data_IF_382448357279
#
_entry.id   IF_382448357279
#
_cell.length_a   1.000
_cell.length_b   1.000
_cell.length_c   1.000
_cell.angle_alpha   90.00
_cell.angle_beta   90.00
_cell.angle_gamma   90.00
#
_symmetry.space_group_name_H-M   'P 1'
#
loop_
_entity.id
_entity.type
_entity.pdbx_description
1 polymer ?
#
# COMPACT_ATOMS: atom_id res chain seq x y z
N UNK A 1 18.20 -3.01 8.53
CA UNK A 1 18.08 -1.91 7.47
C UNK A 1 16.85 -1.10 7.52
N UNK A 2 15.63 -1.08 7.46
CA UNK A 2 14.38 -0.26 7.08
C UNK A 2 14.13 0.42 8.29
N UNK A 3 14.21 1.82 7.69
CA UNK A 3 13.40 2.68 8.75
C UNK A 3 11.61 3.11 8.41
N UNK A 4 10.87 2.65 10.28
CA UNK A 4 9.89 3.48 10.24
C UNK A 4 9.40 4.72 9.60
N UNK A 5 8.29 4.68 8.85
CA UNK A 5 8.11 6.19 8.53
C UNK A 5 6.58 6.05 8.79
N UNK A 6 6.09 7.32 8.77
CA UNK A 6 4.55 7.63 9.53
C UNK A 6 4.14 9.00 8.87
N UNK A 7 2.51 9.34 8.24
CA UNK A 7 1.83 9.65 7.91
C UNK A 7 1.14 10.54 8.35
N UNK A 8 0.07 11.33 8.38
CA UNK A 8 -1.23 12.17 8.70
C UNK A 8 -1.96 10.63 8.35
N UNK A 9 -3.26 10.82 8.94
CA UNK A 9 -4.46 10.01 8.58
C UNK A 9 -5.69 10.54 7.53
N UNK A 10 -5.54 11.98 7.80
CA UNK A 10 -6.42 12.81 6.97
C UNK A 10 -5.16 12.95 5.98
N UNK A 11 -5.46 13.05 4.37
CA UNK A 11 -4.39 13.06 3.69
C UNK A 11 -5.43 14.30 2.53
N UNK A 12 -4.52 14.67 1.34
CA UNK A 12 -5.02 15.37 0.69
C UNK A 12 -5.04 14.10 -0.72
N UNK A 13 -6.24 14.06 -1.06
CA UNK A 13 -6.27 13.44 -2.71
C UNK A 13 -5.21 13.25 -3.58
N UNK A 14 -4.81 14.39 -3.78
CA UNK A 14 -2.98 14.83 -4.49
C UNK A 14 -2.25 14.02 -3.82
N UNK A 15 -2.17 13.23 -2.62
CA UNK A 15 -1.11 12.11 -2.04
C UNK A 15 -1.25 10.81 -2.05
N UNK A 16 -2.90 10.93 -1.48
CA UNK A 16 -3.37 9.59 -1.73
C UNK A 16 -3.84 8.86 -3.04
N UNK A 17 -3.96 9.46 -4.15
CA UNK A 17 -4.14 8.79 -5.49
C UNK A 17 -3.46 9.68 -6.74
N UNK A 18 -3.65 11.06 -6.64
CA UNK A 18 -2.77 12.12 -8.25
C UNK A 18 -1.29 11.48 -8.04
N UNK A 19 -0.82 11.75 -6.81
CA UNK A 19 0.91 11.66 -7.08
C UNK A 19 1.68 10.57 -7.61
N UNK A 20 0.14 8.97 -7.15
CA UNK A 20 -0.01 8.03 -7.17
C UNK A 20 -0.04 7.31 -8.78
N UNK A 21 -0.24 8.76 -9.74
CA UNK A 21 -0.41 8.35 -10.81
C UNK A 21 -2.30 7.55 -11.63
N UNK A 22 -2.74 7.50 -10.35
CA UNK A 22 -4.50 7.14 -10.62
C UNK A 22 -5.52 7.99 -11.09
N UNK A 23 -6.07 7.76 -11.80
CA UNK A 23 -6.93 8.55 -12.67
C UNK A 23 -7.72 9.26 -11.65
N UNK A 24 -8.49 10.48 -11.86
CA UNK A 24 -9.40 11.37 -11.04
C UNK A 24 -10.70 11.00 -11.17
N UNK A 25 -11.36 9.58 -12.03
CA UNK A 25 -12.46 8.57 -12.62
C UNK A 25 -12.25 7.56 -12.18
N UNK A 26 -11.06 7.18 -11.42
CA UNK A 26 -10.56 6.08 -11.55
C UNK A 26 -11.99 5.63 -9.85
N UNK A 27 -13.09 4.38 -10.18
CA UNK A 27 -13.62 3.98 -9.44
C UNK A 27 -13.41 3.87 -7.57
N UNK A 28 -12.17 3.57 -7.17
CA UNK A 28 -11.38 3.82 -6.10
C UNK A 28 -11.61 5.19 -5.39
N UNK A 29 -11.55 6.45 -6.00
CA UNK A 29 -11.85 7.46 -5.53
C UNK A 29 -13.50 7.38 -5.48
N UNK A 30 -14.74 6.78 -5.45
CA UNK A 30 -16.03 7.10 -5.43
C UNK A 30 -16.45 7.24 -4.23
N UNK A 31 -17.37 7.71 -3.70
CA UNK A 31 -17.54 7.96 -2.12
C UNK A 31 -18.05 6.73 -1.61
N UNK A 32 -18.38 5.37 -2.07
CA UNK A 32 -18.17 3.99 -1.74
C UNK A 32 -16.77 3.05 -1.18
N UNK A 33 -16.05 3.93 -1.93
CA UNK A 33 -14.63 3.30 -1.66
C UNK A 33 -14.11 4.04 -0.53
N UNK A 34 -13.95 5.73 -0.48
CA UNK A 34 -13.20 6.77 0.18
C UNK A 34 -14.25 6.96 0.63
N UNK A 35 -13.46 7.22 1.74
CA UNK A 35 -13.76 8.29 3.24
C UNK A 35 -13.56 9.78 2.70
N UNK A 36 -14.39 10.83 2.15
CA UNK A 36 -13.99 12.03 2.41
C UNK A 36 -14.62 13.19 3.47
N UNK A 37 -13.74 13.94 3.96
CA UNK A 37 -13.82 14.92 4.75
C UNK A 37 -15.35 16.04 4.36
N UNK A 38 -16.24 16.48 5.34
CA UNK A 38 -16.62 17.35 5.18
C UNK A 38 -16.43 18.99 6.09
N UNK A 39 -15.52 19.02 6.89
CA UNK A 39 -15.11 19.84 7.11
C UNK A 39 -13.60 19.60 8.35
N UNK A 40 -12.61 20.45 7.73
CA UNK A 40 -12.35 21.15 6.18
C UNK A 40 -12.34 19.96 5.28
N UNK A 41 -13.12 20.54 3.96
CA UNK A 41 -13.03 19.68 2.55
C UNK A 41 -11.92 19.76 1.95
N UNK A 42 -11.52 20.70 1.39
CA UNK A 42 -10.27 20.95 0.90
C UNK A 42 -9.01 21.68 2.11
N UNK A 43 -7.43 20.86 1.53
CA UNK A 43 -6.47 21.33 2.10
C UNK A 43 -5.34 21.97 1.02
N UNK A 44 -4.37 22.38 1.69
CA UNK A 44 -3.35 22.96 0.97
C UNK A 44 -2.43 22.06 -0.39
N UNK A 45 -2.71 21.88 -1.56
CA UNK A 45 -1.42 21.20 -2.46
C UNK A 45 -0.01 21.61 -2.39
N UNK A 46 0.64 21.09 -2.33
CA UNK A 46 2.38 20.82 -2.85
C UNK A 46 2.03 22.09 -4.19
N UNK A 47 2.10 23.34 -3.85
CA UNK A 47 2.50 24.22 -5.74
C UNK A 47 3.78 23.51 -6.62
N UNK A 48 4.65 23.02 -6.05
CA UNK A 48 5.78 22.81 -6.65
C UNK A 48 5.60 21.58 -7.56
N UNK A 49 4.26 20.39 -7.03
CA UNK A 49 4.69 19.03 -7.81
C UNK A 49 3.53 18.75 -8.42
N UNK A 50 2.21 20.21 -8.11
CA UNK A 50 1.19 20.37 -8.92
C UNK A 50 0.75 20.27 -10.68
N UNK A 51 1.67 20.97 -11.18
CA UNK A 51 2.01 21.08 -12.80
C UNK A 51 2.71 19.60 -13.04
N UNK A 52 3.99 19.12 -12.09
CA UNK A 52 4.40 18.23 -12.33
C UNK A 52 3.47 16.95 -12.66
N UNK A 53 2.54 16.78 -11.85
CA UNK A 53 1.64 15.46 -11.83
C UNK A 53 1.06 15.83 -12.46
N UNK A 54 0.46 17.12 -12.83
CA UNK A 54 -0.95 17.48 -13.49
C UNK A 54 -0.36 16.82 -14.96
N UNK A 55 0.72 17.24 -15.46
CA UNK A 55 1.23 17.08 -17.34
C UNK A 55 1.19 15.78 -17.46
N UNK A 56 2.02 14.68 -16.09
CA UNK A 56 1.78 13.27 -16.74
C UNK A 56 0.41 12.50 -16.64
N UNK A 57 -0.23 13.23 -15.47
CA UNK A 57 -2.02 12.88 -16.34
C UNK A 57 -2.70 13.05 -17.58
N UNK A 58 -2.31 14.49 -17.81
CA UNK A 58 -3.05 14.71 -19.42
C UNK A 58 -2.31 14.29 -20.24
N UNK A 59 -0.97 14.24 -20.32
CA UNK A 59 -0.01 13.99 -21.57
C UNK A 59 1.47 13.02 -21.24
N UNK A 60 1.44 12.34 -19.99
CA UNK A 60 2.05 11.44 -19.78
C UNK A 60 3.67 12.13 -19.21
N UNK A 61 3.63 13.46 -19.90
CA UNK A 61 4.77 14.34 -19.35
C UNK A 61 6.25 13.95 -19.79
N UNK A 62 7.53 14.32 -19.14
CA UNK A 62 8.50 13.46 -19.67
C UNK A 62 9.14 11.85 -19.69
N UNK A 63 7.91 11.45 -19.12
CA UNK A 63 7.65 9.25 -18.71
C UNK A 63 7.83 8.80 -20.18
N UNK A 64 7.49 9.49 -21.27
CA UNK A 64 7.37 8.70 -22.61
C UNK A 64 5.98 8.08 -22.48
N UNK A 65 5.31 8.26 -21.85
CA UNK A 65 3.45 7.59 -21.84
C UNK A 65 2.90 8.31 -22.20
N UNK A 66 1.57 8.54 -23.16
CA UNK A 66 0.97 9.10 -23.21
C UNK A 66 -0.36 9.98 -22.28
N UNK A 67 0.23 9.73 -20.95
CA UNK A 67 -0.98 9.74 -20.00
C UNK A 67 -2.29 9.22 -19.78
N UNK A 68 -2.96 10.10 -19.21
CA UNK A 68 -4.81 9.18 -18.81
C UNK A 68 -5.32 10.49 -20.49
N UNK A 69 -5.18 10.92 -20.67
CA UNK A 69 -5.59 11.86 -21.69
C UNK A 69 -6.97 12.50 -21.84
N UNK A 70 -7.11 13.25 -20.29
CA UNK A 70 -8.21 13.81 -19.43
C UNK A 70 -7.71 14.99 -18.77
N UNK A 71 -8.60 16.17 -18.92
CA UNK A 71 -8.11 17.46 -18.20
C UNK A 71 -8.41 17.22 -16.47
N UNK A 72 -7.02 16.99 -16.17
CA UNK A 72 -6.68 17.06 -14.21
C UNK A 72 -7.78 18.14 -13.92
N UNK A 73 -8.26 18.17 -13.16
CA UNK A 73 -8.95 19.09 -11.68
C UNK A 73 -8.31 19.35 -10.37
N UNK A 74 -8.12 20.46 -10.36
CA UNK A 74 -7.44 21.28 -9.22
C UNK A 74 -8.14 21.07 -8.01
N UNK A 75 -9.52 20.85 -7.98
CA UNK A 75 -10.11 20.64 -6.95
C UNK A 75 -10.88 19.44 -6.68
N UNK A 76 -10.10 18.40 -7.20
CA UNK A 76 -10.35 17.17 -7.11
C UNK A 76 -9.04 16.38 -5.91
N UNK A 77 -7.85 17.10 -6.20
CA UNK A 77 -6.96 16.62 -5.78
C UNK A 77 -6.72 17.59 -4.54
N UNK A 78 -7.72 18.87 -4.29
CA UNK A 78 -7.22 19.14 -3.02
C UNK A 78 -8.36 18.84 -1.89
N UNK A 79 -9.49 17.78 -2.52
CA UNK A 79 -10.50 16.95 -1.19
C UNK A 79 -9.30 16.52 -0.17
N UNK A 80 -9.87 16.93 0.93
CA UNK A 80 -9.71 16.07 2.32
C UNK A 80 -10.04 14.43 2.12
N UNK A 81 -9.46 13.22 2.57
CA UNK A 81 -9.89 11.85 2.80
C UNK A 81 -8.93 11.53 4.28
N UNK A 82 -9.65 10.43 4.60
CA UNK A 82 -9.15 9.43 5.10
C UNK A 82 -8.18 8.41 4.15
N UNK A 83 -6.93 8.25 4.84
CA UNK A 83 -6.40 7.90 4.06
C UNK A 83 -6.66 6.22 3.60
N UNK A 84 -6.59 6.22 1.84
CA UNK A 84 -7.09 4.16 1.84
C UNK A 84 -5.72 3.36 1.75
N UNK A 85 -4.56 3.91 1.62
CA UNK A 85 -3.40 2.80 2.16
C UNK A 85 -2.38 4.00 2.38
N UNK A 86 -1.18 3.14 2.98
CA UNK A 86 -0.08 3.79 3.63
C UNK A 86 0.72 4.37 2.58
N UNK A 87 0.44 4.26 1.52
CA UNK A 87 1.78 4.89 0.08
C UNK A 87 1.33 5.96 -0.43
N UNK A 88 0.32 6.72 0.24
CA UNK A 88 0.75 7.80 0.43
C UNK A 88 1.82 8.77 1.00
N UNK A 89 1.81 8.19 2.51
CA UNK A 89 3.16 8.45 2.84
C UNK A 89 4.34 7.86 2.40
N UNK A 90 4.20 6.90 1.52
CA UNK A 90 5.85 6.56 0.99
C UNK A 90 5.83 7.39 0.09
N UNK A 91 4.90 8.34 -0.38
CA UNK A 91 4.90 8.91 -1.55
C UNK A 91 5.55 10.53 -0.98
N UNK A 92 4.88 10.81 0.19
CA UNK A 92 5.37 12.14 0.86
C UNK A 92 7.08 12.23 0.67
N UNK A 93 7.26 10.83 1.53
CA UNK A 93 8.51 10.64 1.83
C UNK A 93 9.63 10.59 0.49
N UNK A 94 9.37 9.87 -0.59
CA UNK A 94 10.27 9.74 -2.15
C UNK A 94 10.27 11.39 -2.17
N UNK A 95 9.19 12.52 -2.47
CA UNK A 95 9.35 14.14 -2.14
C UNK A 95 10.51 14.19 -1.86
N UNK A 96 10.24 13.91 -0.34
CA UNK A 96 11.49 15.05 0.57
C UNK A 96 12.60 14.11 -0.11
N UNK A 97 12.99 13.10 -0.14
CA UNK A 97 14.06 12.18 -0.12
C UNK A 97 14.00 11.40 -1.46
N UNK A 98 14.70 12.54 -3.03
CA UNK A 98 14.02 11.69 -4.04
C UNK A 98 15.90 10.96 -4.38
N UNK A 99 16.64 10.57 -3.54
CA UNK A 99 17.96 9.90 -3.83
C UNK A 99 18.12 8.79 -2.76
N UNK A 100 18.73 7.78 -3.67
CA UNK A 100 19.10 5.85 -3.33
C UNK A 100 20.13 6.74 -2.45
N UNK A 101 20.78 5.48 -1.22
CA UNK A 101 19.52 4.69 -1.09
C UNK A 101 18.07 4.75 -0.32
N UNK A 102 17.20 4.31 -0.46
CA UNK A 102 16.35 4.12 0.51
C UNK A 102 15.63 2.45 1.03
N UNK A 103 15.10 2.51 2.26
CA UNK A 103 14.56 1.55 2.68
C UNK A 103 13.30 1.60 3.75
N UNK A 104 12.41 1.83 3.63
CA UNK A 104 11.96 2.53 4.37
C UNK A 104 10.36 1.29 4.54
N UNK A 105 9.27 1.63 5.61
CA UNK A 105 8.26 0.82 5.50
C UNK A 105 7.35 1.65 6.40
N UNK A 106 5.81 1.43 6.42
CA UNK A 106 4.97 2.20 7.37
C UNK A 106 4.06 1.05 7.76
N UNK A 107 3.95 0.66 8.61
CA UNK A 107 2.42 0.48 9.62
C UNK A 107 1.24 1.45 10.30
N UNK A 108 0.70 1.46 9.80
CA UNK A 108 -0.59 2.16 10.25
C UNK A 108 -2.06 1.97 9.57
N UNK A 109 -3.11 3.03 10.30
CA UNK A 109 -4.20 2.66 9.81
C UNK A 109 -4.37 3.19 8.70
N UNK A 110 -5.69 2.45 7.82
CA UNK A 110 -5.99 3.22 6.40
C UNK A 110 -7.42 2.65 6.29
N UNK A 111 -8.50 3.59 5.83
CA UNK A 111 -9.51 3.59 5.86
C UNK A 111 -10.13 3.04 4.41
N UNK A 112 -11.32 2.49 4.27
CA UNK A 112 -11.93 2.06 3.18
C UNK A 112 -13.59 1.86 3.46
N UNK A 113 -14.22 2.56 2.78
CA UNK A 113 -15.86 2.78 2.72
C UNK A 113 -16.23 1.13 2.03
N UNK A 114 -15.63 0.45 3.02
CA UNK A 114 -16.38 -1.21 2.05
C UNK A 114 -17.51 -1.79 3.04
N UNK A 115 -18.22 -2.93 2.55
CA UNK A 115 -19.26 -3.08 3.59
C UNK A 115 -18.39 -4.40 4.79
N UNK A 116 -18.80 -4.68 5.94
CA UNK A 116 -18.25 -5.22 6.78
C UNK A 116 -18.83 -6.04 6.68
N UNK A 117 -17.79 -7.16 6.58
CA UNK A 117 -18.04 -8.81 6.47
C UNK A 117 -16.31 -9.56 7.23
N UNK A 118 -16.74 -10.53 6.98
CA UNK A 118 -15.35 -11.65 7.65
C UNK A 118 -13.92 -11.34 7.30
N UNK A 119 -13.93 -10.65 6.31
CA UNK A 119 -12.51 -10.35 5.44
C UNK A 119 -12.33 -8.73 5.01
N UNK A 120 -13.32 -8.06 5.68
CA UNK A 120 -13.72 -7.00 5.17
C UNK A 120 -13.83 -5.86 6.16
N UNK A 121 -13.47 -4.93 6.57
CA UNK A 121 -12.85 -3.95 7.96
C UNK A 121 -13.11 -2.24 6.55
N UNK A 122 -14.13 -1.57 7.43
CA UNK A 122 -14.00 0.13 7.08
C UNK A 122 -12.31 0.62 7.92
N UNK A 123 -12.37 0.02 8.73
CA UNK A 123 -10.60 1.04 9.50
C UNK A 123 -9.93 -0.54 9.16
N UNK A 124 -8.97 -0.89 9.05
CA UNK A 124 -7.58 -2.01 9.33
C UNK A 124 -6.25 -1.54 9.02
N UNK A 125 -5.30 -2.56 9.74
CA UNK A 125 -3.95 -1.99 9.28
C UNK A 125 -3.39 -2.17 8.31
N UNK A 126 -2.77 -1.24 7.45
CA UNK A 126 -1.41 -2.41 6.11
C UNK A 126 0.17 -1.95 6.77
N UNK A 127 0.40 -2.58 6.20
CA UNK A 127 2.06 -2.67 6.27
C UNK A 127 2.82 -2.62 4.80
N UNK A 128 3.52 -1.35 4.82
CA UNK A 128 3.78 -1.56 3.43
C UNK A 128 5.00 -0.63 3.25
N UNK A 129 6.38 -0.96 2.21
CA UNK A 129 7.41 -0.20 2.30
C UNK A 129 7.81 -0.66 1.20
N UNK A 130 8.76 0.25 0.67
CA UNK A 130 9.93 0.68 -0.59
C UNK A 130 11.47 0.05 -0.30
N UNK A 131 12.02 -0.08 -1.49
CA UNK A 131 13.67 -0.30 -1.44
C UNK A 131 13.80 1.06 -3.03
N UNK A 132 14.61 1.69 -2.60
CA UNK A 132 15.23 2.61 -3.97
C UNK A 132 16.88 2.70 -3.95
N UNK A 133 17.03 1.62 -4.86
CA UNK A 133 18.75 1.72 -4.97
C UNK A 133 19.21 1.85 -6.61
N UNK A 134 20.39 1.85 -7.03
CA UNK A 134 20.64 1.59 -8.01
C UNK A 134 20.88 0.33 -8.71
N UNK A 135 20.03 -0.08 -9.43
CA UNK A 135 20.15 -1.29 -10.78
C UNK A 135 19.55 -2.73 -9.50
N UNK A 136 18.02 -2.04 -8.70
CA UNK A 136 17.57 -3.19 -7.78
C UNK A 136 16.22 -3.47 -8.85
N UNK A 137 16.17 -4.35 -9.06
CA UNK A 137 15.00 -4.76 -10.23
C UNK A 137 13.53 -5.97 -9.43
N UNK A 138 12.74 -6.57 -10.35
CA UNK A 138 11.81 -6.48 -10.20
C UNK A 138 12.06 -8.50 -9.34
N UNK A 139 13.00 -9.11 -9.75
CA UNK A 139 13.52 -10.05 -9.27
C UNK A 139 13.88 -9.90 -7.46
N UNK A 140 14.87 -8.50 -7.25
CA UNK A 140 15.06 -8.30 -5.70
C UNK A 140 13.75 -8.77 -5.09
N UNK A 141 12.43 -8.01 -5.42
CA UNK A 141 11.25 -7.91 -4.49
C UNK A 141 10.55 -8.98 -4.68
N UNK A 142 11.14 -9.76 -5.40
CA UNK A 142 10.08 -11.41 -5.28
C UNK A 142 11.07 -11.99 -4.07
N UNK A 143 12.51 -11.61 -3.82
CA UNK A 143 13.20 -12.27 -3.13
C UNK A 143 12.77 -11.50 -2.08
N UNK A 144 13.00 -10.10 -1.76
CA UNK A 144 12.38 -9.76 -0.35
C UNK A 144 11.34 -10.45 0.30
N UNK A 145 9.93 -10.55 -0.52
CA UNK A 145 8.51 -10.26 -0.20
C UNK A 145 8.97 -11.97 -0.12
N UNK A 146 9.65 -13.19 -0.59
CA UNK A 146 9.80 -14.61 -0.18
C UNK A 146 10.33 -14.69 1.05
N UNK A 147 11.33 -14.14 1.18
CA UNK A 147 12.04 -13.74 2.76
C UNK A 147 11.50 -13.30 3.75
N UNK A 148 10.79 -12.23 3.80
CA UNK A 148 9.60 -12.08 4.42
C UNK A 148 8.87 -13.15 5.38
N UNK A 149 7.98 -13.57 4.02
CA UNK A 149 7.09 -14.36 4.56
C UNK A 149 7.58 -15.59 5.12
N UNK A 150 8.73 -16.47 4.45
CA UNK A 150 9.14 -17.56 4.87
C UNK A 150 9.58 -17.29 6.70
N UNK A 151 9.76 -15.92 6.58
CA UNK A 151 10.55 -15.63 8.27
C UNK A 151 9.19 -16.26 9.04
N UNK A 152 8.52 -15.20 8.64
CA UNK A 152 6.42 -15.19 9.33
C UNK A 152 6.63 -16.64 9.27
N UNK A 153 7.34 -18.00 8.45
CA UNK A 153 7.05 -19.28 9.03
C UNK A 153 5.73 -19.80 7.67
N UNK A 154 5.23 -18.74 6.63
CA UNK A 154 4.45 -19.21 5.78
C UNK A 154 5.67 -19.55 4.42
N UNK A 155 5.79 -20.67 4.07
CA UNK A 155 6.81 -20.99 2.71
C UNK A 155 6.48 -21.25 1.35
N UNK A 156 4.78 -21.21 1.53
CA UNK A 156 3.98 -21.81 0.47
C UNK A 156 3.16 -20.47 -0.13
N UNK A 157 4.17 -19.90 -0.59
CA UNK A 157 3.83 -18.06 -1.27
C UNK A 157 4.15 -18.48 -2.80
N UNK A 158 2.82 -17.84 -3.16
CA UNK A 158 3.19 -18.08 -4.82
C UNK A 158 2.96 -16.57 -5.51
N UNK A 159 3.60 -16.35 -6.33
CA UNK A 159 4.05 -14.99 -6.97
C UNK A 159 2.57 -14.83 -8.37
N UNK A 160 1.67 -13.95 -8.52
CA UNK A 160 0.73 -14.20 -9.88
C UNK A 160 0.96 -12.58 -10.39
N UNK A 161 0.96 -12.08 -11.72
CA UNK A 161 0.55 -11.20 -12.30
C UNK A 161 -0.49 -10.72 -11.73
N UNK A 162 -0.29 -9.19 -11.73
CA UNK A 162 -1.38 -8.26 -10.96
C UNK A 162 -1.60 -6.98 -11.98
N UNK A 163 -2.15 -6.50 -11.87
CA UNK A 163 -2.56 -4.55 -12.08
C UNK A 163 -2.68 -3.66 -10.94
N UNK A 164 -1.99 -2.97 -10.93
CA UNK A 164 -1.87 -1.72 -10.08
C UNK A 164 -1.69 -0.59 -10.82
N UNK A 165 -2.58 0.67 -10.89
CA UNK A 165 -2.59 2.03 -11.53
C UNK A 165 -1.29 2.60 -11.43
N UNK A 166 -0.17 2.32 -10.58
CA UNK A 166 1.23 3.23 -10.42
C UNK A 166 2.23 2.12 -10.28
N UNK A 167 2.30 1.41 -10.28
CA UNK A 167 3.23 0.15 -10.70
C UNK A 167 2.86 -0.55 -12.09
N UNK A 168 4.42 -1.00 -12.71
CA UNK A 168 4.90 -1.83 -13.77
C UNK A 168 6.27 -2.35 -13.41
N UNK A 169 6.40 -3.27 -13.57
CA UNK A 169 5.86 -4.40 -13.57
C UNK A 169 4.76 -4.45 -12.25
N UNK A 170 3.70 -5.47 -12.23
CA UNK A 170 2.92 -5.72 -10.75
C UNK A 170 2.81 -7.14 -10.63
N UNK A 171 3.02 -7.10 -9.26
CA UNK A 171 1.80 -8.63 -8.68
C UNK A 171 1.44 -8.83 -7.06
N UNK A 172 1.25 -9.63 -7.18
CA UNK A 172 0.40 -10.27 -5.87
C UNK A 172 0.96 -11.71 -5.12
N UNK A 173 1.65 -11.41 -3.67
CA UNK A 173 1.38 -12.76 -3.34
C UNK A 173 0.29 -13.41 -2.84
N UNK A 174 -0.07 -14.64 -2.79
CA UNK A 174 -0.62 -15.46 -2.17
C UNK A 174 -0.02 -16.20 -1.59
N UNK A 175 -0.80 -16.93 -0.65
CA UNK A 175 -1.02 -18.45 0.06
C UNK A 175 -1.96 -18.84 0.34
N UNK A 176 -1.36 -20.34 0.52
CA UNK A 176 -2.64 -21.10 0.14
C UNK A 176 -3.07 -21.68 1.41
N UNK A 177 -4.44 -21.57 1.87
CA UNK A 177 -5.16 -21.76 3.55
C UNK A 177 -5.55 -23.62 3.10
N UNK A 178 -4.88 -24.66 3.58
CA UNK A 178 -5.10 -25.91 3.17
C UNK A 178 -6.83 -25.81 4.38
N UNK A 179 -6.83 -25.65 5.78
CA UNK A 179 -8.00 -25.86 6.13
C UNK A 179 -9.62 -25.33 5.22
N UNK A 180 -9.15 -24.22 4.63
CA UNK A 180 -9.97 -23.00 4.55
C UNK A 180 -10.27 -23.27 2.60
N UNK A 181 -9.05 -24.26 2.07
CA UNK A 181 -9.29 -24.97 0.65
C UNK A 181 -9.13 -23.72 -0.51
N UNK A 182 -8.35 -22.76 -0.07
CA UNK A 182 -8.55 -21.61 -0.79
C UNK A 182 -7.36 -20.69 -0.71
N UNK A 183 -7.08 -19.75 -1.81
CA UNK A 183 -6.06 -18.63 -1.76
C UNK A 183 -6.43 -17.58 -1.20
N UNK A 184 -5.61 -17.13 -0.15
CA UNK A 184 -5.62 -15.51 0.32
C UNK A 184 -4.41 -14.89 -0.03
N UNK A 185 -4.80 -13.99 -0.51
CA UNK A 185 -4.00 -12.52 -1.32
C UNK A 185 -3.83 -11.89 0.02
N UNK A 186 -2.34 -11.86 0.28
CA UNK A 186 -1.18 -11.04 1.54
C UNK A 186 -1.40 -9.85 1.09
N UNK A 187 -0.47 -9.68 -0.08
CA UNK A 187 0.36 -8.47 -0.55
C UNK A 187 0.13 -8.02 -2.28
N UNK A 188 0.01 -6.81 -2.03
CA UNK A 188 0.30 -5.99 -3.77
C UNK A 188 2.07 -5.28 -3.90
N UNK A 189 2.69 -5.51 -4.97
CA UNK A 189 3.93 -5.62 -5.07
C UNK A 189 3.82 -5.16 -6.48
N UNK A 190 4.99 -4.43 -6.98
CA UNK A 190 5.34 -3.73 -8.03
C UNK A 190 6.73 -2.82 -8.00
N UNK A 191 7.11 -2.19 -9.16
CA UNK A 191 7.91 -1.23 -9.19
C UNK A 191 7.20 -0.26 -9.86
N UNK A 192 7.26 1.04 -9.04
CA UNK A 192 6.96 2.48 -9.26
C UNK A 192 6.87 2.99 -11.06
N UNK A 193 6.42 3.42 -11.32
CA UNK A 193 5.87 3.61 -12.39
C UNK A 193 7.00 4.94 -12.89
N UNK A 194 7.12 5.68 -13.99
CA UNK A 194 8.27 6.74 -14.23
C UNK A 194 6.55 7.80 -13.98
N UNK A 195 5.43 7.30 -14.50
CA UNK A 195 4.72 8.73 -14.28
C UNK A 195 4.55 9.23 -12.69
N UNK A 196 4.73 8.20 -11.62
CA UNK A 196 4.73 8.16 -10.35
C UNK A 196 6.23 9.09 -9.30
N UNK A 197 7.20 8.47 -10.57
CA UNK A 197 8.65 8.67 -9.48
C UNK A 197 9.22 9.95 -10.19
N UNK A 198 8.81 10.47 -11.94
CA UNK A 198 9.62 11.40 -11.95
C UNK A 198 8.96 12.85 -11.58
N UNK A 199 8.61 12.77 -11.14
CA UNK A 199 7.41 13.97 -10.77
C UNK A 199 7.55 14.60 -9.37
N UNK A 200 8.16 13.80 -8.67
CA UNK A 200 8.97 13.66 -7.27
C UNK A 200 10.49 13.90 -7.25
N UNK A 201 11.01 14.09 -8.95
CA UNK A 201 12.30 13.77 -9.03
C UNK A 201 13.18 12.76 -8.63
N UNK A 202 12.55 11.68 -8.42
CA UNK A 202 13.17 10.47 -8.24
C UNK A 202 13.96 9.60 -9.74
N UNK A 203 14.62 9.29 -10.02
CA UNK A 203 15.34 8.73 -10.77
C UNK A 203 15.34 7.32 -11.47
N UNK A 204 15.32 6.46 -10.22
CA UNK A 204 16.20 5.10 -9.81
C UNK A 204 14.98 4.23 -9.89
N UNK A 205 15.11 2.99 -9.54
CA UNK A 205 14.19 2.26 -9.99
C UNK A 205 13.43 2.27 -8.14
N UNK A 206 12.30 2.26 -8.01
CA UNK A 206 11.28 2.01 -6.42
C UNK A 206 10.81 0.65 -6.79
N UNK A 207 11.04 -0.37 -5.85
CA UNK A 207 10.33 -1.46 -5.27
C UNK A 207 10.01 -1.14 -4.12
N UNK A 208 7.65 -1.56 -4.48
CA UNK A 208 7.04 -0.83 -3.34
C UNK A 208 6.21 -2.31 -3.39
N UNK A 209 5.80 -2.44 -1.89
CA UNK A 209 4.86 -3.60 -1.87
C UNK A 209 3.90 -2.96 -0.62
N UNK A 210 2.72 -3.54 -0.76
CA UNK A 210 1.40 -3.00 0.29
C UNK A 210 0.43 -4.42 1.00
N UNK A 211 0.45 -4.41 1.72
CA UNK A 211 -0.84 -5.71 2.13
C UNK A 211 -1.54 -5.00 3.62
N UNK A 212 -2.80 -5.92 3.80
CA UNK A 212 -3.05 -5.37 5.27
C UNK A 212 -2.75 -6.83 5.94
N UNK A 213 -2.47 -6.06 6.99
CA UNK A 213 -2.07 -6.69 8.25
C UNK A 213 -3.02 -7.63 8.86
N UNK A 214 -4.03 -7.27 8.55
CA UNK A 214 -5.14 -8.40 9.70
C UNK A 214 -5.40 -9.57 8.63
N UNK A 215 -5.18 -9.46 7.62
CA UNK A 215 -5.39 -10.30 6.40
C UNK A 215 -4.05 -12.05 6.69
N UNK A 216 -2.75 -11.02 6.82
CA UNK A 216 -1.39 -11.62 7.48
C UNK A 216 -1.56 -12.12 8.68
N UNK A 217 -2.09 -11.81 9.83
CA UNK A 217 -2.06 -11.93 10.95
C UNK A 217 -3.51 -13.29 10.87
N UNK A 218 -4.94 -12.89 10.16
CA UNK A 218 -5.98 -14.07 10.32
C UNK A 218 -5.25 -15.64 9.16
N UNK A 219 -4.12 -15.23 8.40
CA UNK A 219 -3.26 -16.41 7.77
C UNK A 219 -2.59 -17.16 9.07
N UNK A 220 -1.74 -16.41 10.04
CA UNK A 220 -0.85 -16.78 11.37
C UNK A 220 -1.42 -17.64 12.12
N UNK A 221 -2.35 -17.09 12.48
CA UNK A 221 -3.28 -17.64 13.75
C UNK A 221 -4.47 -18.43 13.39
N UNK A 222 -4.67 -18.65 11.81
CA UNK A 222 -5.62 -19.64 11.77
C UNK A 222 -7.07 -19.48 12.13
N UNK A 223 -7.64 -18.03 12.19
CA UNK A 223 -8.69 -17.33 12.59
C UNK A 223 -9.89 -17.48 10.85
N UNK A 224 -10.82 -17.59 11.15
CA UNK A 224 -11.97 -17.53 10.64
C UNK A 224 -12.71 -16.04 10.00
N UNK A 225 -12.19 -15.16 10.83
CA UNK A 225 -12.96 -14.25 11.02
C UNK A 225 -12.05 -12.69 11.60
N UNK A 226 -11.23 -12.15 10.52
CA UNK A 226 -10.73 -10.43 11.53
C UNK A 226 -11.33 -9.57 11.99
N UNK A 227 -12.81 -9.91 12.37
CA UNK A 227 -13.49 -8.84 13.03
C UNK A 227 -12.68 -9.51 14.96
N UNK A 228 -12.34 -10.92 14.69
CA UNK A 228 -11.76 -11.40 16.23
C UNK A 228 -10.78 -10.43 16.52
N UNK A 229 -10.25 -9.53 15.74
CA UNK A 229 -8.93 -9.28 16.56
C UNK A 229 -9.32 -7.55 17.37
N UNK A 230 -10.60 -7.10 16.69
CA UNK A 230 -11.20 -5.92 17.76
C UNK A 230 -12.51 -6.10 18.54
N UNK A 231 -13.05 -6.95 18.86
CA UNK A 231 -14.30 -7.65 19.33
C UNK A 231 -13.67 -7.47 20.92
N UNK A 232 -12.14 -7.93 21.27
CA UNK A 232 -11.65 -7.72 22.35
C UNK A 232 -12.17 -8.63 23.79
N UNK A 233 -12.22 -10.19 23.36
CA UNK A 233 -12.55 -10.62 23.98
C UNK A 233 -11.08 -11.04 24.79
N UNK A 234 -11.30 -11.12 26.45
CA UNK A 234 -10.01 -11.12 26.99
C UNK A 234 -9.85 -13.18 26.75
N UNK A 235 -11.03 -13.83 27.11
CA UNK A 235 -10.68 -15.25 26.91
C UNK A 235 -10.10 -15.50 25.86
N UNK A 236 -10.09 -15.33 24.67
CA UNK A 236 -9.07 -14.90 23.22
C UNK A 236 -7.94 -14.21 23.66
N UNK A 237 -7.86 -13.38 24.12
CA UNK A 237 -6.07 -12.59 23.93
C UNK A 237 -6.02 -13.18 24.97
N UNK A 238 -6.16 -14.36 26.09
CA UNK A 238 -5.16 -14.92 26.79
C UNK A 238 -4.62 -16.09 26.66
N UNK A 239 -5.57 -16.40 25.46
CA UNK A 239 -5.11 -17.66 24.71
C UNK A 239 -4.58 -18.11 23.64
N UNK A 240 -4.02 -16.43 23.00
CA UNK A 240 -3.65 -16.73 21.71
C UNK A 240 -2.12 -17.04 21.86
N UNK A 241 -1.72 -17.94 21.36
CA UNK A 241 -0.09 -18.40 21.49
C UNK A 241 0.42 -17.21 20.38
N UNK A 242 1.93 -17.03 21.06
CA UNK A 242 2.56 -15.81 20.46
C UNK A 242 3.52 -17.17 19.54
N UNK A 243 2.80 -16.74 18.00
CA UNK A 243 3.59 -17.88 17.16
C UNK A 243 5.44 -17.55 16.93
N UNK A 244 5.30 -16.35 16.82
CA UNK A 244 7.01 -15.92 16.80
C UNK A 244 8.22 -16.22 17.52
N UNK A 245 7.52 -16.13 19.30
CA UNK A 245 7.99 -16.88 20.24
C UNK A 245 8.44 -18.01 20.76
N UNK A 246 7.48 -18.94 20.40
CA UNK A 246 6.82 -20.48 20.27
C UNK A 246 7.92 -21.63 19.34
N UNK A 247 8.01 -20.58 17.86
CA UNK A 247 8.76 -20.95 16.86
C UNK A 247 10.48 -20.42 17.21
N UNK A 248 10.61 -19.34 18.33
CA UNK A 248 12.02 -19.19 17.91
C UNK A 248 12.86 -20.02 19.21
N UNK A 249 11.89 -20.35 20.11
CA UNK A 249 12.54 -20.75 21.50
C UNK A 249 12.42 -22.44 21.20
N UNK A 250 12.10 -22.83 19.91
CA UNK A 250 11.65 -24.41 19.41
C UNK A 250 10.71 -25.04 20.68
N UNK A 251 9.77 -24.71 20.70
CA UNK A 251 8.96 -25.56 21.29
C UNK A 251 7.87 -26.14 21.15
N UNK A 252 7.98 -26.51 19.63
CA UNK A 252 7.14 -27.33 18.83
C UNK A 252 8.17 -28.34 18.34
#
# INVERSE_FOLDING_TARGET
>A
GFEEIRGPVVELAFWNFDALFQPQDHPARDMHDTFYLDQPRIGQLPEDLVEKVKNVHETGGSTGSLGWKYLWKREEAEKLVLRTHTTATTIRYLAEHPDPPIKVFSVDRIYRNEKVDWKHLAEFHQIEGIVMDKGVCFRDLIGLIREFYSRLGLKDVKFRPSYFPYTEPSAEAVVYLRDKNTWLELIGMGIFRPEVTQPLGVKYPVLAWGGGLERLALALYNLEDIRAFYFNDLRWIRNISNIYLEKKIGMT
#
